data_IF_343553977647
#
_entry.id   IF_343553977647
#
_cell.length_a   1.000
_cell.length_b   1.000
_cell.length_c   1.000
_cell.angle_alpha   90.00
_cell.angle_beta   90.00
_cell.angle_gamma   90.00
#
_symmetry.space_group_name_H-M   'P 1'
#
loop_
_entity.id
_entity.type
_entity.pdbx_description
1 polymer ?
#
# COMPACT_ATOMS: atom_id res chain seq x y z
N UNK A 1 9.29 -29.38 -62.06
CA UNK A 1 8.47 -29.07 -60.74
C UNK A 1 8.99 -29.55 -59.67
N UNK A 2 9.99 -29.91 -59.72
CA UNK A 2 10.58 -29.82 -58.38
C UNK A 2 11.55 -28.80 -57.40
N UNK A 3 12.03 -27.86 -58.36
CA UNK A 3 12.61 -26.46 -58.04
C UNK A 3 11.85 -25.71 -57.56
N UNK A 4 10.27 -25.25 -58.04
CA UNK A 4 9.47 -24.42 -57.83
C UNK A 4 8.80 -24.94 -56.44
N UNK A 5 8.87 -25.87 -56.04
CA UNK A 5 8.43 -26.37 -54.56
C UNK A 5 9.05 -26.07 -53.42
N UNK A 6 11.01 -26.26 -53.98
CA UNK A 6 11.71 -25.87 -52.84
C UNK A 6 12.20 -24.12 -52.48
N UNK A 7 11.48 -23.21 -53.57
CA UNK A 7 11.35 -22.02 -53.47
C UNK A 7 10.15 -21.39 -52.77
N UNK A 8 8.63 -22.17 -52.71
CA UNK A 8 7.83 -21.73 -52.27
C UNK A 8 7.87 -22.20 -50.64
N UNK A 9 8.91 -23.24 -50.25
CA UNK A 9 8.85 -23.55 -48.72
C UNK A 9 10.01 -22.78 -48.19
N UNK A 10 11.01 -22.52 -48.98
CA UNK A 10 11.60 -21.38 -48.25
C UNK A 10 11.39 -20.14 -47.79
N UNK A 11 10.35 -19.53 -48.87
CA UNK A 11 9.89 -18.10 -48.66
C UNK A 11 8.29 -18.54 -47.28
N UNK A 12 7.86 -19.61 -47.21
CA UNK A 12 7.35 -19.93 -46.18
C UNK A 12 8.16 -19.77 -44.90
N UNK A 13 9.60 -20.66 -44.89
CA UNK A 13 10.00 -20.33 -43.65
C UNK A 13 10.34 -19.30 -43.38
N UNK A 14 10.54 -18.19 -44.12
CA UNK A 14 11.58 -17.16 -43.63
C UNK A 14 10.17 -16.07 -43.35
N UNK A 15 9.04 -16.10 -44.28
CA UNK A 15 8.17 -16.24 -43.27
C UNK A 15 7.52 -16.43 -42.13
N UNK A 16 7.28 -17.40 -41.68
CA UNK A 16 7.28 -17.98 -40.08
C UNK A 16 8.56 -17.75 -39.39
N UNK A 17 9.33 -17.53 -39.81
CA UNK A 17 10.84 -17.31 -38.73
C UNK A 17 10.39 -15.78 -38.28
N UNK A 18 10.56 -14.96 -39.60
CA UNK A 18 10.28 -13.25 -39.01
C UNK A 18 8.77 -13.30 -38.44
N UNK A 19 7.70 -13.82 -38.39
CA UNK A 19 6.97 -13.02 -37.75
C UNK A 19 7.30 -14.22 -36.52
N UNK A 20 8.05 -14.63 -35.86
CA UNK A 20 8.02 -15.21 -34.88
C UNK A 20 8.89 -13.95 -33.93
N UNK A 21 9.89 -13.59 -34.72
CA UNK A 21 10.97 -12.98 -33.73
C UNK A 21 10.51 -11.39 -33.32
N UNK A 22 9.60 -10.60 -34.43
CA UNK A 22 8.96 -9.88 -34.18
C UNK A 22 7.91 -9.71 -32.96
N UNK A 23 7.37 -10.50 -32.86
CA UNK A 23 6.44 -10.70 -31.89
C UNK A 23 7.27 -11.20 -30.40
N UNK A 24 7.89 -11.43 -30.84
CA UNK A 24 8.93 -12.05 -29.29
C UNK A 24 9.74 -11.28 -28.64
N UNK A 25 10.53 -10.18 -29.62
CA UNK A 25 11.15 -8.92 -29.14
C UNK A 25 9.87 -7.77 -28.40
N UNK A 26 8.57 -7.99 -29.44
CA UNK A 26 7.55 -6.92 -28.98
C UNK A 26 7.49 -7.60 -27.51
N UNK A 27 6.80 -8.71 -27.41
CA UNK A 27 6.37 -9.42 -26.04
C UNK A 27 7.48 -9.22 -25.33
N UNK A 28 8.72 -9.69 -25.23
CA UNK A 28 9.47 -9.51 -24.25
C UNK A 28 9.67 -7.62 -24.19
N UNK A 29 9.70 -7.33 -24.81
CA UNK A 29 9.74 -5.54 -24.39
C UNK A 29 8.38 -5.19 -23.50
N UNK A 30 7.05 -5.62 -23.83
CA UNK A 30 6.11 -5.63 -23.13
C UNK A 30 6.16 -6.63 -21.65
N UNK A 31 6.95 -7.01 -21.80
CA UNK A 31 7.06 -8.33 -19.95
C UNK A 31 8.00 -7.59 -19.69
N UNK A 32 9.09 -7.07 -19.97
CA UNK A 32 10.36 -6.10 -19.69
C UNK A 32 9.30 -4.66 -19.36
N UNK A 33 8.61 -3.95 -19.67
CA UNK A 33 7.96 -3.06 -19.11
C UNK A 33 7.20 -3.09 -18.58
N UNK A 34 6.55 -4.35 -18.37
CA UNK A 34 5.57 -5.26 -17.53
C UNK A 34 6.20 -5.04 -15.97
N UNK A 35 7.43 -5.74 -16.45
CA UNK A 35 8.79 -6.29 -14.98
C UNK A 35 8.95 -4.90 -14.74
N UNK A 36 9.31 -3.93 -15.33
CA UNK A 36 10.08 -3.02 -14.77
C UNK A 36 9.04 -1.99 -13.81
N UNK A 37 7.72 -1.45 -14.71
CA UNK A 37 6.96 -1.42 -13.96
C UNK A 37 6.24 -1.81 -13.11
N UNK A 38 6.09 -3.16 -12.77
CA UNK A 38 6.05 -4.22 -11.39
C UNK A 38 7.33 -3.48 -10.43
N UNK A 39 8.50 -3.68 -11.04
CA UNK A 39 9.48 -3.48 -10.25
C UNK A 39 9.60 -2.13 -9.60
N UNK A 40 8.77 -0.72 -10.10
CA UNK A 40 8.51 0.49 -10.03
C UNK A 40 7.38 0.42 -8.75
N UNK A 41 6.31 -0.47 -9.01
CA UNK A 41 5.74 -0.85 -8.13
C UNK A 41 5.96 -1.74 -6.73
N UNK A 42 7.69 -2.66 -6.78
CA UNK A 42 8.10 -3.07 -5.50
C UNK A 42 9.12 -2.11 -5.07
N UNK A 43 9.47 -0.99 -5.82
CA UNK A 43 10.34 0.08 -4.98
C UNK A 43 9.53 1.05 -4.59
N UNK A 44 8.37 0.65 -4.21
CA UNK A 44 7.71 1.42 -2.71
C UNK A 44 8.44 0.64 -1.18
N UNK A 45 9.73 1.32 -1.46
CA UNK A 45 10.51 1.12 -0.46
C UNK A 45 10.80 2.57 0.05
N UNK A 46 9.13 3.09 0.40
CA UNK A 46 9.45 4.10 0.76
C UNK A 46 10.03 4.91 2.11
N UNK A 47 11.43 5.33 2.36
CA UNK A 47 11.86 5.84 2.85
C UNK A 47 11.16 6.55 3.13
N UNK A 48 10.26 7.29 4.26
CA UNK A 48 9.38 8.11 4.56
C UNK A 48 10.49 9.41 4.52
N UNK A 49 10.25 10.68 4.38
CA UNK A 49 10.98 11.49 4.71
C UNK A 49 11.29 11.67 6.42
N UNK A 50 10.11 11.28 7.13
CA UNK A 50 9.97 12.28 8.88
C UNK A 50 9.36 10.54 8.91
N UNK A 51 9.45 9.65 10.30
CA UNK A 51 9.53 8.82 10.61
C UNK A 51 10.18 8.51 12.60
N UNK A 52 8.67 8.12 12.98
CA UNK A 52 8.93 7.75 14.31
C UNK A 52 8.48 6.48 15.28
N UNK A 53 9.53 5.58 15.20
CA UNK A 53 9.76 4.16 15.81
C UNK A 53 8.76 3.98 17.65
N UNK A 54 7.92 4.12 17.76
CA UNK A 54 7.54 3.97 19.34
C UNK A 54 7.95 2.13 19.63
N UNK A 55 7.93 1.09 18.68
CA UNK A 55 8.63 0.05 18.70
C UNK A 55 9.73 0.09 19.05
N UNK A 56 10.71 1.00 19.03
CA UNK A 56 12.27 1.10 19.57
C UNK A 56 12.49 1.88 20.63
N UNK A 57 11.25 2.06 20.99
CA UNK A 57 11.51 3.08 22.42
C UNK A 57 11.59 4.97 22.13
N UNK A 58 10.88 5.17 20.84
CA UNK A 58 11.65 6.28 20.50
C UNK A 58 9.86 7.12 21.44
N UNK A 59 9.65 8.54 21.86
CA UNK A 59 8.31 8.95 22.86
C UNK A 59 7.77 9.81 21.43
N UNK A 60 7.72 9.38 20.46
CA UNK A 60 6.80 10.28 19.10
C UNK A 60 6.34 11.25 19.74
N UNK A 61 6.95 12.23 20.25
CA UNK A 61 6.11 13.52 20.55
C UNK A 61 5.49 14.42 19.48
N UNK A 62 4.70 14.60 19.47
CA UNK A 62 4.48 15.46 18.05
C UNK A 62 5.26 16.59 18.43
N UNK A 63 5.35 17.46 19.43
CA UNK A 63 6.09 18.62 19.45
C UNK A 63 7.30 18.66 18.67
N UNK A 64 8.46 17.69 18.08
CA UNK A 64 9.21 17.42 17.52
C UNK A 64 9.22 16.93 15.72
N UNK A 65 7.59 17.05 15.48
CA UNK A 65 7.69 16.50 14.39
C UNK A 65 7.34 17.82 13.51
N UNK A 66 7.69 18.29 12.47
CA UNK A 66 7.91 19.24 11.32
C UNK A 66 6.56 19.46 10.97
N UNK A 67 6.34 20.80 11.25
CA UNK A 67 4.59 21.58 10.85
C UNK A 67 4.60 21.20 9.29
N UNK A 68 3.44 20.46 9.64
CA UNK A 68 2.63 20.92 7.76
C UNK A 68 2.86 19.83 6.63
N UNK A 69 4.21 18.83 7.62
CA UNK A 69 4.45 17.48 6.90
C UNK A 69 4.25 16.41 7.32
N UNK A 70 3.92 15.29 7.01
CA UNK A 70 4.07 13.96 7.08
C UNK A 70 4.68 13.57 7.94
N UNK A 71 4.45 12.76 9.34
CA UNK A 71 5.34 11.87 10.15
C UNK A 71 4.32 10.61 10.14
N UNK A 72 5.25 9.66 9.55
CA UNK A 72 4.64 7.90 9.48
C UNK A 72 5.43 7.18 11.36
N UNK A 73 4.08 6.91 11.81
CA UNK A 73 4.66 6.85 13.43
C UNK A 73 4.19 5.42 13.74
N UNK A 74 4.87 4.31 13.91
CA UNK A 74 4.85 3.21 13.91
C UNK A 74 5.31 2.76 15.51
N UNK A 75 3.80 2.31 15.90
CA UNK A 75 3.34 1.80 17.06
C UNK A 75 4.20 0.68 17.93
N UNK A 76 4.17 -0.49 17.28
CA UNK A 76 4.31 -2.10 17.53
C UNK A 76 3.51 -2.58 17.78
N UNK A 77 3.92 -3.42 19.33
CA UNK A 77 3.39 -4.47 20.24
C UNK A 77 2.40 -5.17 18.91
N UNK A 78 0.94 -5.32 19.37
CA UNK A 78 0.07 -6.18 18.51
C UNK A 78 -0.34 -5.18 17.07
N UNK A 79 0.13 -4.18 16.79
CA UNK A 79 -0.45 -3.42 15.56
C UNK A 79 0.44 -4.15 14.50
N UNK A 80 -0.39 -4.35 13.40
CA UNK A 80 0.33 -5.00 12.15
C UNK A 80 -1.21 -4.73 10.94
N UNK A 81 -0.57 -5.44 9.71
CA UNK A 81 -1.13 -5.68 8.78
C UNK A 81 -1.71 -6.84 8.29
N UNK A 82 -3.02 -6.99 7.38
CA UNK A 82 -3.35 -8.02 7.55
C UNK A 82 -2.40 -9.52 6.54
N UNK A 83 -1.60 -9.09 6.53
CA UNK A 83 -0.46 -10.36 6.02
C UNK A 83 0.74 -10.06 6.83
N UNK A 84 1.15 -11.44 6.30
CA UNK A 84 2.54 -11.99 7.34
C UNK A 84 3.99 -10.59 6.65
N UNK A 85 3.63 -10.84 5.11
CA UNK A 85 4.94 -10.32 4.11
C UNK A 85 4.42 -8.80 4.24
N UNK A 86 3.29 -7.95 4.84
CA UNK A 86 3.17 -6.90 4.49
C UNK A 86 3.90 -5.98 5.40
N UNK A 87 4.33 -4.54 5.25
CA UNK A 87 5.07 -3.83 5.62
C UNK A 87 4.35 -3.62 7.17
N UNK A 88 4.97 -3.36 8.82
CA UNK A 88 4.69 -3.09 9.51
C UNK A 88 3.49 -1.70 9.53
N UNK A 89 2.13 -1.93 10.56
CA UNK A 89 1.21 -0.98 10.77
C UNK A 89 1.95 0.28 11.06
N UNK A 90 1.50 1.47 10.20
CA UNK A 90 1.67 2.50 11.07
C UNK A 90 0.41 3.66 10.79
N UNK A 91 0.66 4.82 11.28
CA UNK A 91 -0.53 5.91 11.25
C UNK A 91 0.40 7.11 10.54
N UNK A 92 -0.02 7.86 10.00
CA UNK A 92 0.21 9.16 9.40
C UNK A 92 -0.61 10.37 10.27
N UNK A 93 0.99 11.35 10.77
CA UNK A 93 0.50 12.37 11.31
C UNK A 93 1.12 13.68 11.11
N UNK A 94 0.28 14.78 10.65
CA UNK A 94 0.68 16.35 9.65
C UNK A 94 0.25 17.02 10.90
N UNK A 95 1.19 17.38 11.59
CA UNK A 95 1.21 18.40 12.69
C UNK A 95 0.43 19.90 12.23
N UNK A 96 -0.18 20.49 13.01
CA UNK A 96 -0.96 21.92 12.60
C UNK A 96 -1.22 22.41 13.99
N UNK A 97 -2.24 23.30 14.38
CA UNK A 97 -3.03 23.69 15.30
C UNK A 97 -3.19 22.37 16.36
N UNK A 98 -2.09 22.57 17.92
CA UNK A 98 -2.37 21.77 19.14
C UNK A 98 -3.62 21.50 19.55
N UNK A 99 -4.35 22.53 19.35
CA UNK A 99 -6.03 22.74 20.81
C UNK A 99 -6.69 21.85 19.57
N UNK A 100 -6.46 21.68 17.84
CA UNK A 100 -7.49 21.01 17.09
C UNK A 100 -6.73 20.20 16.43
N UNK A 101 -7.94 18.68 16.55
CA UNK A 101 -7.45 17.52 15.68
C UNK A 101 -8.59 17.51 14.87
N UNK A 102 -7.64 16.68 13.88
CA UNK A 102 -8.84 15.55 12.69
C UNK A 102 -8.35 14.40 12.55
N UNK A 103 -8.88 13.68 13.70
CA UNK A 103 -8.97 12.16 13.59
C UNK A 103 -9.47 11.47 12.59
N UNK A 104 -9.09 11.04 11.57
CA UNK A 104 -9.75 10.20 10.24
C UNK A 104 -8.98 8.70 10.05
N UNK A 105 -10.11 7.86 9.63
CA UNK A 105 -9.92 6.25 9.67
C UNK A 105 -10.29 6.42 8.41
N UNK A 106 -8.80 5.86 7.63
CA UNK A 106 -8.40 5.27 5.98
C UNK A 106 -9.90 4.31 5.60
N UNK A 107 -10.13 4.09 4.96
CA UNK A 107 -10.70 3.34 4.05
C UNK A 107 -10.33 2.56 3.36
N UNK A 108 -10.79 1.67 2.48
CA UNK A 108 -10.49 0.96 1.53
C UNK A 108 -10.61 -0.83 1.38
N UNK A 109 -11.96 -1.01 1.78
CA UNK A 109 -12.61 -2.43 1.25
C UNK A 109 -12.76 -3.19 2.52
N UNK A 110 -12.80 -4.22 2.42
CA UNK A 110 -13.27 -5.11 3.48
C UNK A 110 -12.97 -6.98 3.24
N UNK A 111 -12.00 -7.19 3.71
CA UNK A 111 -12.03 -8.78 3.45
C UNK A 111 -12.90 -10.04 5.10
N UNK A 112 -13.93 -10.67 4.41
CA UNK A 112 -14.68 -11.14 5.75
C UNK A 112 -14.56 -12.78 5.38
N UNK A 113 -13.85 -13.12 4.46
CA UNK A 113 -13.89 -14.52 4.26
C UNK A 113 -12.83 -14.84 3.21
N UNK A 114 -12.07 -15.93 3.06
CA UNK A 114 -10.81 -16.18 2.25
C UNK A 114 -11.13 -15.59 0.59
N UNK A 115 -12.29 -15.94 0.77
CA UNK A 115 -12.65 -15.28 -0.98
C UNK A 115 -12.10 -13.86 -1.38
N UNK A 116 -12.90 -13.11 -0.93
CA UNK A 116 -13.24 -11.71 -0.25
C UNK A 116 -10.89 -11.56 -0.41
N UNK A 117 -10.63 -11.96 0.70
CA UNK A 117 -9.31 -11.88 0.32
C UNK A 117 -8.46 -12.22 -0.49
N UNK A 118 -8.67 -13.40 -0.96
CA UNK A 118 -7.64 -13.25 -2.06
C UNK A 118 -7.89 -12.99 -3.77
N UNK A 119 -9.62 -12.16 -3.48
CA UNK A 119 -9.55 -11.52 -4.44
C UNK A 119 -9.38 -9.96 -4.17
N UNK A 120 -8.41 -9.98 -3.33
CA UNK A 120 -8.12 -8.39 -2.70
C UNK A 120 -8.97 -7.39 -2.84
N UNK A 121 -10.03 -7.87 -1.59
CA UNK A 121 -11.29 -6.66 -1.84
C UNK A 121 -11.08 -5.84 -0.51
N UNK A 122 -9.66 -5.99 -0.09
CA UNK A 122 -9.38 -5.22 0.84
C UNK A 122 -7.66 -4.98 1.07
N UNK A 123 -7.44 -2.78 1.37
CA UNK A 123 -6.69 -2.64 1.31
C UNK A 123 -5.32 -3.77 2.47
N UNK A 124 -4.46 -3.85 2.13
CA UNK A 124 -3.62 -4.55 2.71
C UNK A 124 -2.32 -4.12 3.44
N UNK A 125 -1.76 -2.66 2.50
CA UNK A 125 -0.93 -1.94 3.17
C UNK A 125 -1.18 -0.69 3.53
N UNK A 126 -0.54 0.12 4.67
CA UNK A 126 -0.53 0.75 5.49
C UNK A 126 0.05 2.13 4.73
N UNK A 127 -0.77 3.05 3.42
CA UNK A 127 -0.26 3.95 2.84
C UNK A 127 -0.92 5.33 3.01
N UNK A 128 0.11 6.60 3.32
CA UNK A 128 -0.75 7.85 4.19
C UNK A 128 -1.52 8.31 2.98
N UNK A 129 -2.25 9.28 3.47
CA UNK A 129 -2.94 9.91 2.39
C UNK A 129 -2.82 11.00 1.81
N UNK A 130 -2.87 11.83 0.58
CA UNK A 130 -2.43 13.30 0.36
C UNK A 130 -3.26 13.71 1.11
N UNK A 131 -2.92 15.54 1.11
CA UNK A 131 -3.73 16.56 1.30
C UNK A 131 -4.49 17.00 0.39
N UNK A 132 -5.96 16.07 -0.15
CA UNK A 132 -6.75 16.66 -1.09
C UNK A 132 -7.64 16.60 -0.20
N UNK A 133 -9.26 17.55 -0.72
CA UNK A 133 -10.53 17.55 0.02
C UNK A 133 -10.62 18.06 1.06
N UNK A 134 -10.81 17.34 2.03
CA UNK A 134 -11.04 17.88 3.39
C UNK A 134 -9.42 18.13 4.48
N UNK A 135 -8.62 17.51 3.49
CA UNK A 135 -7.17 17.48 4.50
C UNK A 135 -6.20 18.70 3.71
N UNK A 136 -7.09 19.18 2.36
CA UNK A 136 -6.19 20.06 1.55
C UNK A 136 -5.83 21.47 2.42
N UNK A 137 -4.79 21.37 3.06
CA UNK A 137 -4.28 22.43 3.83
C UNK A 137 -3.80 24.14 2.83
N UNK A 138 -4.18 24.19 1.46
CA UNK A 138 -3.84 25.19 0.77
C UNK A 138 -4.67 26.05 0.61
N UNK A 139 -6.42 25.38 0.69
CA UNK A 139 -7.44 25.78 0.72
C UNK A 139 -8.08 26.84 1.60
N UNK A 140 -8.00 28.02 1.53
CA UNK A 140 -8.48 29.17 2.24
C UNK A 140 -9.61 28.79 3.04
N UNK A 141 -10.91 27.98 2.14
CA UNK A 141 -12.27 27.90 2.39
C UNK A 141 -12.50 26.27 3.00
N UNK A 142 -11.21 25.96 3.30
CA UNK A 142 -10.72 24.31 4.34
C UNK A 142 -11.01 25.27 5.39
N UNK A 143 -12.25 24.80 6.45
CA UNK A 143 -12.29 24.80 7.91
C UNK A 143 -11.19 24.14 8.92
N UNK A 144 -10.69 22.89 8.25
CA UNK A 144 -9.68 21.68 9.06
C UNK A 144 -8.06 22.43 8.32
N UNK A 145 -7.65 23.11 7.86
CA UNK A 145 -6.87 23.54 7.04
C UNK A 145 -5.40 23.87 8.00
N UNK A 146 -6.23 24.26 9.18
CA UNK A 146 -4.73 23.91 10.05
C UNK A 146 -4.83 23.06 11.05
N UNK A 147 -5.32 22.31 11.05
CA UNK A 147 -5.84 21.29 12.11
C UNK A 147 -5.35 20.23 12.46
N UNK A 148 -4.24 20.02 13.17
CA UNK A 148 -3.16 18.51 13.67
C UNK A 148 -3.83 17.44 12.77
N UNK A 149 -3.68 16.86 12.12
CA UNK A 149 -4.59 15.71 11.52
C UNK A 149 -3.22 14.27 11.78
N UNK A 150 -4.14 13.00 11.97
CA UNK A 150 -4.39 12.17 12.75
C UNK A 150 -4.82 11.18 11.87
N UNK A 151 -4.67 10.32 10.93
CA UNK A 151 -4.73 9.51 10.13
C UNK A 151 -4.63 8.16 10.23
N UNK A 152 -5.75 7.06 10.98
CA UNK A 152 -5.99 6.01 11.21
C UNK A 152 -5.97 5.48 9.88
N UNK A 153 -4.68 4.85 9.16
CA UNK A 153 -4.16 4.15 8.29
C UNK A 153 -4.64 2.88 8.40
N UNK A 154 -5.06 2.14 7.15
CA UNK A 154 -5.90 0.78 7.07
C UNK A 154 -5.19 -0.32 6.02
N UNK A 155 -5.00 -0.86 6.93
CA UNK A 155 -4.24 -2.22 6.03
C UNK A 155 -4.71 -3.72 6.64
N UNK A 156 -5.64 -3.78 7.72
CA UNK A 156 -6.00 -4.72 8.24
C UNK A 156 -7.72 -5.82 7.43
N UNK A 157 -7.63 -5.04 6.68
CA UNK A 157 -9.18 -5.58 6.10
C UNK A 157 -10.11 -6.11 6.55
N UNK A 158 -10.61 -5.18 8.26
CA UNK A 158 -11.76 -5.42 8.98
C UNK A 158 -12.59 -4.34 9.56
N UNK A 159 -11.99 -3.24 8.29
CA UNK A 159 -12.86 -1.96 8.96
C UNK A 159 -12.43 -1.54 10.13
N UNK A 160 -11.72 -1.99 10.85
CA UNK A 160 -11.12 -1.43 11.81
C UNK A 160 -11.17 -1.76 12.93
N UNK A 161 -12.42 -2.50 12.67
CA UNK A 161 -12.88 -3.44 14.31
C UNK A 161 -12.32 -4.83 14.69
N UNK A 162 -11.53 -5.79 13.26
CA UNK A 162 -10.72 -6.69 13.99
C UNK A 162 -10.01 -6.94 14.84
N UNK A 163 -9.91 -8.40 15.30
CA UNK A 163 -8.93 -8.79 16.51
C UNK A 163 -8.82 -10.49 15.93
N UNK A 164 -8.56 -11.15 15.05
CA UNK A 164 -9.10 -12.23 14.77
C UNK A 164 -8.15 -12.98 13.94
N UNK A 165 -7.32 -14.36 14.16
CA UNK A 165 -6.82 -15.13 13.40
C UNK A 165 -7.61 -16.04 12.62
N UNK A 166 -7.54 -16.00 11.22
CA UNK A 166 -8.39 -16.48 9.92
C UNK A 166 -7.86 -17.92 10.25
N UNK A 167 -8.89 -18.56 10.16
CA UNK A 167 -8.36 -20.52 9.43
C UNK A 167 -7.60 -20.33 8.52
N UNK A 168 -7.61 -19.76 7.64
CA UNK A 168 -7.38 -19.41 6.44
C UNK A 168 -5.83 -18.72 6.50
N UNK A 169 -5.05 -19.08 5.22
CA UNK A 169 -3.91 -18.72 5.14
C UNK A 169 -3.83 -17.46 4.36
N UNK A 170 -2.56 -16.92 4.26
CA UNK A 170 -2.13 -15.84 3.23
C UNK A 170 -1.29 -16.37 2.15
N UNK A 171 -0.92 -15.78 1.08
CA UNK A 171 -0.12 -16.35 0.00
C UNK A 171 1.57 -17.18 0.41
N UNK A 172 1.33 -16.57 1.34
CA UNK A 172 2.69 -17.14 1.76
C UNK A 172 2.54 -18.17 2.99
N UNK A 173 1.38 -18.82 3.15
CA UNK A 173 1.34 -20.16 3.65
C UNK A 173 1.17 -19.28 5.69
N UNK A 174 1.09 -18.22 6.15
CA UNK A 174 1.19 -18.20 7.36
C UNK A 174 -0.43 -17.42 7.31
N UNK A 175 -1.28 -17.67 8.80
CA UNK A 175 -2.91 -17.53 8.90
C UNK A 175 -2.87 -15.87 8.59
N UNK A 176 -3.71 -15.95 7.96
CA UNK A 176 -4.19 -14.35 7.61
C UNK A 176 -4.60 -13.79 9.21
N UNK A 177 -4.41 -12.52 9.69
CA UNK A 177 -5.06 -12.18 10.84
C UNK A 177 -5.26 -10.65 10.91
N UNK A 178 -6.54 -10.14 11.45
CA UNK A 178 -6.99 -8.95 11.18
C UNK A 178 -7.12 -8.04 12.75
N UNK A 179 -6.33 -7.38 12.76
CA UNK A 179 -5.97 -6.61 13.92
C UNK A 179 -6.32 -4.80 14.03
N UNK A 180 -6.86 -4.77 13.07
CA UNK A 180 -7.98 -3.28 12.92
C UNK A 180 -8.14 -2.54 14.24
N UNK A 181 -8.71 -3.27 15.11
CA UNK A 181 -9.11 -2.89 16.71
C UNK A 181 -7.89 -2.62 17.77
N UNK A 182 -6.99 -3.51 17.46
CA UNK A 182 -5.40 -3.32 17.85
C UNK A 182 -4.91 -1.43 17.42
N UNK A 183 -5.03 -2.11 15.97
CA UNK A 183 -4.14 -0.68 15.71
C UNK A 183 -4.45 0.96 15.84
N UNK A 184 -5.94 0.89 15.88
CA UNK A 184 -6.88 1.83 16.17
C UNK A 184 -6.62 2.17 17.16
N UNK A 185 -6.43 1.53 17.89
CA UNK A 185 -6.76 1.52 19.99
C UNK A 185 -4.95 2.06 20.04
N UNK A 186 -3.92 1.62 19.06
CA UNK A 186 -2.72 2.32 19.57
C UNK A 186 -2.51 3.92 19.16
N UNK A 187 -3.31 4.27 18.39
CA UNK A 187 -3.42 5.76 17.37
C UNK A 187 -4.08 6.07 18.80
N UNK A 188 -5.32 6.09 18.94
CA UNK A 188 -6.00 6.61 19.82
C UNK A 188 -5.36 6.83 21.70
N UNK A 189 -4.42 5.93 22.07
CA UNK A 189 -3.60 5.71 23.13
C UNK A 189 -2.39 7.19 22.69
N UNK A 190 -1.76 6.71 21.47
CA UNK A 190 -1.07 7.98 21.33
C UNK A 190 -1.38 8.93 21.17
N UNK A 191 -2.51 9.19 20.84
CA UNK A 191 -3.29 10.68 20.81
C UNK A 191 -3.35 11.70 21.89
N UNK A 192 -3.73 10.98 23.43
CA UNK A 192 -3.78 10.84 24.42
C UNK A 192 -3.24 12.38 25.25
#
# INVERSE_FOLDING_TARGET
KAETFKMLINILFVALLGVSAVFADEAAGALQEAADYVKSLDEFDHEWKHECHMANGEACDIRNFPKDETTMVFPGGETRCIFSNTPNFAFQVVPGDSDKLLFYFQGGGACWDETSTKFHLCRSRATPLPELGVFNRRNRKNKFRDHTIVHVLYCSGDVHGGNVVRTYNDRWGVPVEQKGLANAQSVLDWTK
#
